data_IF_546248721068
#
_entry.id   IF_546248721068
#
_cell.length_a   1.000
_cell.length_b   1.000
_cell.length_c   1.000
_cell.angle_alpha   90.00
_cell.angle_beta   90.00
_cell.angle_gamma   90.00
#
_symmetry.space_group_name_H-M   'P 1'
#
loop_
_entity.id
_entity.type
_entity.pdbx_description
1 polymer ?
#
# COMPACT_ATOMS: atom_id res chain seq x y z
N UNK A 1 22.00 15.32 -8.66
CA UNK A 1 22.35 15.24 -9.67
C UNK A 1 21.42 14.23 -10.45
N UNK A 2 20.97 14.66 -11.83
CA UNK A 2 20.10 14.34 -12.42
C UNK A 2 20.83 12.51 -13.59
N UNK A 3 20.29 11.05 -12.88
CA UNK A 3 21.08 9.90 -13.51
C UNK A 3 20.52 9.37 -14.54
N UNK A 4 19.46 9.21 -14.93
CA UNK A 4 18.85 8.94 -16.49
C UNK A 4 17.64 9.68 -16.29
N UNK A 5 17.29 9.73 -18.02
CA UNK A 5 15.86 9.69 -18.18
C UNK A 5 15.59 8.25 -19.23
N UNK A 6 13.75 8.07 -18.73
CA UNK A 6 13.83 6.81 -19.25
C UNK A 6 12.01 7.43 -20.06
N UNK A 7 12.60 7.28 -21.27
CA UNK A 7 11.23 7.88 -22.54
C UNK A 7 10.41 6.92 -22.23
N UNK A 8 9.00 7.08 -21.85
CA UNK A 8 7.79 6.33 -21.61
C UNK A 8 7.04 6.25 -22.98
N UNK A 9 7.00 7.04 -23.72
CA UNK A 9 6.65 7.12 -24.80
C UNK A 9 6.20 6.13 -25.74
N UNK A 10 6.70 5.28 -25.79
CA UNK A 10 6.92 4.01 -26.07
C UNK A 10 6.25 3.07 -25.75
N UNK A 11 6.18 3.00 -24.32
CA UNK A 11 4.96 1.86 -23.63
C UNK A 11 3.64 3.18 -23.53
N UNK A 12 3.08 4.16 -24.09
CA UNK A 12 2.08 4.39 -24.20
C UNK A 12 1.17 4.77 -25.41
N UNK A 13 1.15 3.53 -26.33
CA UNK A 13 0.16 3.65 -27.69
C UNK A 13 -0.85 3.49 -27.89
N UNK A 14 -1.65 3.86 -28.43
CA UNK A 14 -3.19 2.97 -28.65
C UNK A 14 -3.40 1.87 -27.83
N UNK A 15 -2.90 0.94 -28.00
CA UNK A 15 -2.90 -0.50 -27.81
C UNK A 15 -2.57 -0.95 -25.75
N UNK A 16 -1.54 0.15 -25.46
CA UNK A 16 -1.07 0.12 -24.43
C UNK A 16 -0.65 1.49 -23.53
N UNK A 17 -1.94 2.23 -23.13
CA UNK A 17 -1.61 2.96 -22.12
C UNK A 17 -1.14 3.11 -20.86
N UNK A 18 0.01 3.80 -20.30
CA UNK A 18 0.53 4.06 -18.70
C UNK A 18 -0.34 4.72 -18.74
N UNK A 19 -1.24 4.35 -17.47
CA UNK A 19 -2.15 5.61 -16.69
C UNK A 19 -1.88 5.53 -15.30
N UNK A 20 -2.24 6.55 -14.70
CA UNK A 20 -2.06 7.00 -13.04
C UNK A 20 -3.45 7.50 -12.55
N UNK A 21 -4.08 6.81 -11.82
CA UNK A 21 -5.27 7.22 -11.15
C UNK A 21 -5.44 6.82 -9.58
N UNK A 22 -6.35 7.33 -9.01
CA UNK A 22 -6.42 7.42 -7.68
C UNK A 22 -6.77 6.03 -7.57
N UNK A 23 -6.57 5.25 -6.39
CA UNK A 23 -6.98 4.11 -5.97
C UNK A 23 -8.74 3.65 -5.76
N UNK A 24 -9.13 4.58 -5.43
CA UNK A 24 -10.71 4.83 -5.26
C UNK A 24 -11.48 5.07 -6.52
N UNK A 25 -10.79 5.12 -8.10
CA UNK A 25 -11.59 5.40 -9.05
C UNK A 25 -11.02 3.75 -9.42
N UNK A 26 -10.18 3.54 -9.22
CA UNK A 26 -9.66 1.98 -9.69
C UNK A 26 -10.84 1.08 -9.14
N UNK A 27 -11.07 1.01 -8.23
CA UNK A 27 -12.08 0.58 -7.03
C UNK A 27 -13.20 0.95 -7.55
N UNK A 28 -13.60 1.77 -8.03
CA UNK A 28 -15.02 2.46 -8.16
C UNK A 28 -15.51 1.87 -10.05
N UNK A 29 -14.67 2.28 -10.95
CA UNK A 29 -14.74 1.17 -12.12
C UNK A 29 -14.46 -0.14 -11.71
N UNK A 30 -13.58 -1.03 -10.72
CA UNK A 30 -13.96 -2.55 -10.98
C UNK A 30 -15.32 -2.77 -10.01
N UNK A 31 -15.76 -2.38 -9.17
CA UNK A 31 -17.22 -2.49 -9.03
C UNK A 31 -18.18 -2.93 -9.83
N UNK A 32 -18.23 -1.52 -10.95
CA UNK A 32 -18.95 -1.15 -11.91
C UNK A 32 -19.68 -2.75 -12.57
N UNK A 33 -19.06 -3.45 -12.86
CA UNK A 33 -18.79 -4.78 -13.46
C UNK A 33 -19.26 -6.17 -13.12
N UNK A 34 -19.34 -6.28 -11.56
CA UNK A 34 -19.82 -6.91 -10.87
C UNK A 34 -20.97 -6.52 -10.13
N UNK A 35 -21.98 -7.59 -9.96
CA UNK A 35 -23.13 -7.64 -9.83
C UNK A 35 -23.44 -7.49 -8.12
N UNK A 36 -24.09 -6.33 -7.91
CA UNK A 36 -23.88 -5.99 -6.21
C UNK A 36 -24.47 -7.12 -5.59
N UNK A 37 -25.28 -8.14 -5.78
CA UNK A 37 -25.82 -9.10 -5.38
C UNK A 37 -24.60 -10.36 -5.04
N UNK A 38 -23.38 -10.14 -6.05
CA UNK A 38 -22.26 -10.98 -5.83
C UNK A 38 -20.82 -10.26 -4.88
N UNK A 39 -21.56 -9.29 -4.20
CA UNK A 39 -20.77 -8.24 -3.26
C UNK A 39 -21.44 -8.59 -1.77
N UNK A 40 -20.21 -9.29 -0.92
CA UNK A 40 -20.73 -9.39 1.12
C UNK A 40 -20.11 -8.96 1.48
N UNK A 41 -20.50 -7.53 2.09
CA UNK A 41 -20.08 -6.70 2.72
C UNK A 41 -19.75 -7.39 4.47
N UNK A 42 -19.13 -7.09 5.35
CA UNK A 42 -19.63 -7.09 6.70
C UNK A 42 -19.35 -8.92 7.22
N UNK A 43 -18.31 -9.38 6.21
CA UNK A 43 -18.13 -11.06 6.55
C UNK A 43 -16.74 -11.24 7.37
N UNK A 44 -17.04 -11.39 8.59
CA UNK A 44 -16.10 -11.70 9.25
C UNK A 44 -15.83 -12.69 9.55
N UNK A 45 -14.80 -13.90 8.58
CA UNK A 45 -14.29 -15.29 8.61
C UNK A 45 -13.95 -15.56 9.41
N UNK A 46 -14.24 -16.35 10.49
CA UNK A 46 -13.70 -17.19 11.93
C UNK A 46 -12.74 -18.43 11.90
N UNK A 47 -13.48 -19.29 10.96
CA UNK A 47 -12.77 -20.49 10.59
C UNK A 47 -12.92 -20.84 9.00
N UNK A 48 -12.60 -21.70 8.64
CA UNK A 48 -12.40 -22.90 7.76
C UNK A 48 -12.12 -24.25 7.75
N UNK A 49 -13.08 -24.73 6.90
CA UNK A 49 -13.26 -26.46 7.29
C UNK A 49 -13.37 -27.17 5.95
N UNK A 50 -12.12 -28.02 5.70
CA UNK A 50 -12.13 -29.02 4.31
C UNK A 50 -12.34 -30.35 4.99
N UNK A 51 -13.50 -30.83 4.15
CA UNK A 51 -14.11 -31.72 4.36
C UNK A 51 -14.13 -32.11 3.04
N UNK A 52 -15.22 -32.71 2.91
CA UNK A 52 -15.49 -33.32 1.40
C UNK A 52 -16.39 -31.83 0.68
N UNK A 53 -16.49 -30.58 1.43
CA UNK A 53 -16.27 -29.80 0.81
C UNK A 53 -15.73 -28.41 1.18
N UNK A 54 -15.20 -27.52 0.37
CA UNK A 54 -14.93 -25.99 1.20
C UNK A 54 -16.02 -25.23 2.44
N UNK A 55 -16.15 -25.39 3.88
CA UNK A 55 -16.94 -24.92 4.51
C UNK A 55 -16.32 -23.30 4.85
N UNK A 56 -17.03 -22.21 5.25
CA UNK A 56 -16.42 -20.91 5.57
C UNK A 56 -17.09 -20.51 5.99
N UNK A 57 -16.80 -20.64 7.85
CA UNK A 57 -17.31 -19.74 8.50
C UNK A 57 -17.13 -18.52 9.13
N UNK A 58 -18.53 -17.75 9.09
CA UNK A 58 -18.51 -16.19 9.33
C UNK A 58 -19.07 -16.35 10.94
N UNK A 59 -18.33 -14.89 11.46
CA UNK A 59 -19.10 -14.25 13.31
C UNK A 59 -20.30 -14.60 13.50
N UNK A 60 -21.15 -13.78 12.29
CA UNK A 60 -22.70 -13.15 12.68
C UNK A 60 -22.95 -13.71 11.20
N UNK A 61 -23.11 -14.68 10.83
CA UNK A 61 -23.68 -15.42 9.09
C UNK A 61 -23.59 -17.05 9.13
N UNK A 62 -24.46 -17.26 8.59
CA UNK A 62 -24.63 -18.86 8.02
C UNK A 62 -23.24 -19.39 7.58
N UNK A 63 -22.69 -20.41 7.96
CA UNK A 63 -21.81 -21.17 7.04
C UNK A 63 -21.88 -21.29 5.78
N UNK A 64 -21.20 -20.89 4.76
CA UNK A 64 -21.28 -21.40 3.36
C UNK A 64 -20.79 -21.95 3.14
N UNK A 65 -21.12 -22.84 1.97
CA UNK A 65 -20.05 -23.90 1.28
C UNK A 65 -19.68 -23.45 -0.53
N UNK A 66 -18.61 -23.58 -0.68
CA UNK A 66 -17.80 -23.41 -1.69
C UNK A 66 -17.14 -24.65 -2.66
N UNK A 67 -16.90 -24.13 -3.50
CA UNK A 67 -15.44 -25.62 -4.54
C UNK A 67 -14.89 -24.62 -4.40
N UNK A 68 -13.90 -23.30 -4.13
CA UNK A 68 -12.67 -22.83 -4.26
C UNK A 68 -12.93 -21.55 -3.50
N UNK A 69 -11.64 -21.15 -2.89
CA UNK A 69 -11.47 -20.16 -2.20
C UNK A 69 -10.17 -19.22 -2.82
N UNK A 70 -10.51 -17.36 -2.93
CA UNK A 70 -9.40 -17.37 -3.09
C UNK A 70 -9.36 -16.08 -2.57
N UNK A 71 -7.95 -16.12 -1.35
CA UNK A 71 -7.71 -15.55 -0.27
C UNK A 71 -7.16 -14.46 -1.06
N UNK A 72 -7.13 -13.28 -0.86
CA UNK A 72 -6.95 -11.71 -1.47
C UNK A 72 -6.68 -10.55 -0.22
N UNK A 73 -6.62 -11.34 0.90
CA UNK A 73 -6.85 -10.42 2.44
C UNK A 73 -5.80 -9.70 2.87
N UNK A 74 -4.94 -9.89 1.87
CA UNK A 74 -3.16 -8.76 2.05
C UNK A 74 -2.43 -9.34 3.29
N UNK A 75 -1.81 -8.86 4.01
CA UNK A 75 -0.86 -8.50 4.44
C UNK A 75 -1.06 -9.42 5.82
N UNK A 76 -1.54 -9.20 6.09
CA UNK A 76 -2.69 -9.87 7.53
C UNK A 76 -3.33 -10.36 7.68
N UNK A 77 -3.29 -11.25 6.20
CA UNK A 77 -4.68 -12.16 5.70
C UNK A 77 -5.07 -13.25 7.19
N UNK A 78 -6.09 -13.31 7.43
CA UNK A 78 -6.87 -13.96 8.24
C UNK A 78 -6.88 -15.47 7.81
N UNK A 79 -7.36 -15.29 6.60
CA UNK A 79 -7.16 -17.07 5.90
C UNK A 79 -6.09 -17.30 6.21
N UNK A 80 -5.03 -16.90 6.04
CA UNK A 80 -3.79 -17.43 5.96
C UNK A 80 -3.44 -17.46 7.41
N UNK A 81 -3.93 -17.01 8.40
CA UNK A 81 -3.37 -17.68 10.25
C UNK A 81 -4.73 -18.09 10.10
N UNK A 82 -5.52 -18.37 9.50
CA UNK A 82 -6.78 -19.82 9.66
C UNK A 82 -5.85 -21.03 9.19
N UNK A 83 -5.88 -21.47 7.83
CA UNK A 83 -5.27 -22.49 7.05
C UNK A 83 -3.47 -23.25 7.82
N UNK A 84 -3.26 -21.79 8.39
CA UNK A 84 -1.42 -22.00 9.26
C UNK A 84 -1.32 -22.02 10.07
N UNK A 85 -2.39 -22.18 10.86
CA UNK A 85 -2.33 -21.98 12.48
C UNK A 85 -1.04 -21.20 12.93
N UNK A 86 -1.21 -19.60 12.01
CA UNK A 86 -0.38 -18.51 12.88
C UNK A 86 1.22 -18.74 12.09
N UNK A 87 1.25 -19.45 11.07
CA UNK A 87 2.60 -19.55 10.67
C UNK A 87 2.68 -18.65 9.82
N UNK A 88 3.96 -17.84 9.28
CA UNK A 88 4.00 -16.61 8.57
C UNK A 88 3.48 -15.23 8.83
N UNK A 89 3.59 -15.02 10.06
CA UNK A 89 2.88 -14.18 10.01
C UNK A 89 3.69 -12.85 10.05
N UNK A 90 3.49 -11.87 9.62
CA UNK A 90 4.32 -10.37 8.97
C UNK A 90 5.09 -9.82 10.26
N UNK A 91 6.11 -9.76 9.41
CA UNK A 91 7.47 -9.29 10.30
C UNK A 91 8.04 -7.96 9.75
N UNK A 92 7.74 -6.98 10.57
CA UNK A 92 8.46 -5.41 10.02
C UNK A 92 9.81 -5.70 9.48
N UNK A 93 9.80 -4.51 8.56
CA UNK A 93 10.94 -4.61 7.34
C UNK A 93 12.20 -3.72 7.24
N UNK A 94 11.92 -3.18 8.70
CA UNK A 94 13.03 -1.95 8.95
C UNK A 94 13.20 -1.01 8.06
N UNK A 95 11.54 -0.47 7.59
CA UNK A 95 11.22 0.48 6.58
C UNK A 95 9.77 0.74 6.95
N UNK A 96 9.57 2.41 6.61
CA UNK A 96 8.36 3.27 6.80
C UNK A 96 8.45 3.72 5.63
N UNK A 97 6.64 3.50 5.27
CA UNK A 97 6.15 4.27 3.81
C UNK A 97 5.29 5.65 4.17
N UNK A 98 5.91 6.84 3.85
CA UNK A 98 5.12 8.38 3.85
C UNK A 98 4.74 8.17 2.32
N UNK A 99 2.93 8.45 2.26
CA UNK A 99 2.20 8.60 1.04
C UNK A 99 1.82 10.32 1.94
N UNK A 100 1.43 10.75 0.77
CA UNK A 100 0.99 12.04 0.52
C UNK A 100 0.92 12.85 -0.88
N UNK A 101 0.14 13.98 -0.59
CA UNK A 101 0.08 14.35 -1.99
C UNK A 101 1.07 15.91 -1.47
N UNK A 102 1.64 16.39 -2.96
CA UNK A 102 2.81 17.44 -3.07
C UNK A 102 2.09 18.35 -3.81
N UNK A 103 2.20 19.97 -3.27
CA UNK A 103 1.86 21.31 -4.09
C UNK A 103 2.71 21.72 -4.88
N UNK A 104 2.37 22.34 -5.88
CA UNK A 104 3.13 23.07 -6.36
C UNK A 104 4.29 22.79 -6.89
N UNK A 105 4.21 21.47 -7.27
CA UNK A 105 5.22 20.48 -8.30
C UNK A 105 5.29 20.27 -9.61
N UNK A 106 6.10 21.14 -10.48
CA UNK A 106 6.03 21.40 -11.63
C UNK A 106 6.17 20.30 -12.98
N UNK A 107 6.98 19.92 -12.62
CA UNK A 107 7.70 18.35 -13.29
C UNK A 107 5.53 17.72 -13.52
N UNK A 108 5.91 17.33 -14.76
CA UNK A 108 4.71 16.25 -15.05
C UNK A 108 4.58 14.84 -15.30
N UNK A 109 6.36 14.88 -15.33
CA UNK A 109 6.56 13.09 -15.33
C UNK A 109 6.74 12.30 -13.82
N UNK A 110 7.21 11.24 -14.06
CA UNK A 110 7.66 10.64 -13.01
C UNK A 110 8.88 10.74 -12.30
N UNK A 111 9.30 11.49 -11.46
CA UNK A 111 10.59 12.39 -11.12
C UNK A 111 11.03 10.77 -9.54
N UNK A 112 11.85 10.32 -9.81
CA UNK A 112 12.56 9.17 -8.71
C UNK A 112 13.23 9.59 -8.34
N UNK A 113 13.65 9.92 -6.61
CA UNK A 113 14.60 10.10 -5.99
C UNK A 113 15.15 9.13 -5.48
N UNK A 114 16.75 9.05 -5.34
CA UNK A 114 16.82 7.85 -4.41
C UNK A 114 18.16 8.10 -3.61
N UNK A 115 18.22 7.83 -2.31
CA UNK A 115 19.28 8.26 -1.36
C UNK A 115 19.80 6.79 -0.61
N UNK A 116 21.26 6.41 0.22
CA UNK A 116 21.00 5.58 0.44
C UNK A 116 20.07 5.06 1.58
N UNK A 117 19.28 5.37 1.94
CA UNK A 117 18.60 4.86 3.04
C UNK A 117 16.72 5.25 2.65
N UNK A 118 17.05 5.66 1.48
CA UNK A 118 15.71 5.98 1.37
C UNK A 118 14.90 6.69 0.07
N UNK A 119 13.86 6.54 -0.65
CA UNK A 119 13.66 6.89 -2.12
C UNK A 119 12.44 7.15 -1.88
N UNK A 120 12.10 8.30 -3.06
CA UNK A 120 10.88 8.46 -3.06
C UNK A 120 10.26 8.91 -4.37
N UNK A 121 9.18 8.92 -4.98
CA UNK A 121 8.88 9.43 -6.27
C UNK A 121 7.85 10.15 -6.01
N UNK A 122 7.08 11.01 -7.08
CA UNK A 122 6.47 12.15 -7.31
C UNK A 122 5.88 11.69 -8.58
N UNK A 123 4.66 11.95 -8.52
CA UNK A 123 3.73 11.28 -10.26
C UNK A 123 2.73 12.33 -10.02
N UNK A 124 2.12 12.93 -11.50
CA UNK A 124 1.09 13.00 -11.62
C UNK A 124 -0.16 12.74 -11.37
N UNK A 125 -1.11 12.53 -11.09
CA UNK A 125 -2.68 11.95 -11.14
C UNK A 125 -3.73 12.89 -11.34
N UNK A 126 -4.88 12.06 -11.67
CA UNK A 126 -6.02 13.13 -11.95
C UNK A 126 -5.60 14.14 -13.24
N UNK A 127 -5.17 13.93 -13.86
CA UNK A 127 -4.66 14.86 -15.31
C UNK A 127 -3.93 15.77 -14.65
N UNK A 128 -3.14 15.30 -14.09
CA UNK A 128 -2.05 16.34 -14.07
C UNK A 128 -2.25 17.73 -12.77
N UNK A 129 -3.30 17.06 -12.33
CA UNK A 129 -4.28 18.57 -11.28
C UNK A 129 -3.45 18.44 -9.95
N UNK A 130 -3.13 17.07 -9.01
CA UNK A 130 -2.76 16.16 -8.40
C UNK A 130 -1.47 15.54 -8.26
N UNK A 131 -0.47 16.05 -7.66
CA UNK A 131 0.82 14.95 -7.56
C UNK A 131 0.64 14.10 -6.60
N UNK A 132 1.14 12.91 -6.57
CA UNK A 132 1.27 12.13 -5.55
C UNK A 132 2.80 12.03 -4.99
N UNK A 133 3.37 11.40 -3.86
CA UNK A 133 4.08 11.62 -3.39
C UNK A 133 4.20 10.33 -2.26
N UNK A 134 5.40 9.41 -2.65
CA UNK A 134 5.02 8.43 -1.82
C UNK A 134 6.72 7.89 -1.54
N UNK A 135 6.84 8.06 -0.25
CA UNK A 135 8.24 7.81 0.21
C UNK A 135 9.09 6.39 0.80
N UNK A 136 9.74 5.61 0.72
CA UNK A 136 10.29 4.53 1.61
C UNK A 136 11.33 5.14 1.98
N UNK A 137 11.38 5.04 3.64
CA UNK A 137 12.35 4.85 4.31
C UNK A 137 12.84 3.92 4.88
N UNK A 138 14.49 3.77 5.14
CA UNK A 138 15.12 2.59 6.10
C UNK A 138 15.24 3.11 7.57
N UNK A 139 14.09 2.60 8.53
CA UNK A 139 14.32 3.19 9.92
C UNK A 139 14.16 1.40 10.39
N UNK A 140 14.88 1.11 11.71
CA UNK A 140 15.09 0.37 12.98
C UNK A 140 14.11 0.94 13.46
N UNK A 141 13.06 0.11 14.26
CA UNK A 141 12.38 0.19 15.13
C UNK A 141 12.15 -0.91 16.50
N UNK A 142 11.76 -0.71 17.59
CA UNK A 142 12.25 -1.63 18.75
C UNK A 142 10.77 -2.15 19.00
N UNK A 143 10.16 -3.20 19.37
CA UNK A 143 9.06 -3.87 19.09
C UNK A 143 7.88 -2.99 19.62
N UNK A 144 7.97 -2.07 21.08
CA UNK A 144 7.02 -1.37 21.70
C UNK A 144 6.27 0.13 20.55
N UNK A 145 7.80 0.31 19.82
CA UNK A 145 7.73 1.19 18.95
C UNK A 145 6.63 0.67 17.36
N UNK A 146 6.91 -0.37 17.10
CA UNK A 146 6.04 -1.17 16.17
C UNK A 146 4.87 -1.41 16.55
N UNK A 147 4.39 -2.13 17.65
CA UNK A 147 2.97 -2.15 18.11
C UNK A 147 2.41 -0.74 18.72
N UNK A 148 3.03 0.65 18.54
CA UNK A 148 2.18 2.16 18.68
C UNK A 148 2.33 2.77 17.93
N UNK A 149 0.97 2.38 17.38
CA UNK A 149 0.06 2.67 15.96
C UNK A 149 0.00 4.65 16.32
N UNK A 150 -0.46 5.39 17.27
CA UNK A 150 -0.46 6.85 17.50
C UNK A 150 0.95 7.21 17.07
N UNK A 151 2.32 6.53 17.26
CA UNK A 151 3.91 6.33 16.89
C UNK A 151 3.82 7.27 15.45
N UNK A 152 2.91 6.52 14.47
CA UNK A 152 2.77 6.73 12.92
C UNK A 152 1.61 7.57 12.63
N UNK A 153 1.62 8.80 13.36
CA UNK A 153 0.36 9.21 13.47
C UNK A 153 1.06 10.69 14.09
N UNK A 154 2.31 10.85 15.12
CA UNK A 154 3.03 11.94 15.40
C UNK A 154 2.90 12.65 14.51
N UNK A 155 2.63 14.65 14.42
CA UNK A 155 3.76 15.02 13.64
C UNK A 155 4.94 15.53 13.65
N UNK A 156 5.09 15.13 15.16
CA UNK A 156 7.27 15.44 15.48
C UNK A 156 7.68 13.95 14.55
N UNK A 157 7.14 12.46 15.19
CA UNK A 157 7.98 11.91 14.26
C UNK A 157 7.61 11.63 12.55
N UNK A 158 7.07 12.09 12.20
CA UNK A 158 6.91 12.04 10.60
C UNK A 158 7.42 13.47 9.81
N UNK A 159 7.95 14.31 10.59
CA UNK A 159 8.30 15.84 10.11
C UNK A 159 9.75 15.44 10.30
N UNK A 160 10.41 14.54 11.47
CA UNK A 160 11.68 14.36 11.50
C UNK A 160 12.29 13.29 10.24
N UNK A 161 10.80 12.49 10.31
CA UNK A 161 11.26 11.30 8.71
C UNK A 161 11.45 12.15 7.45
N UNK A 162 10.87 13.24 7.28
CA UNK A 162 10.71 14.17 6.13
C UNK A 162 11.70 15.32 5.89
N UNK A 163 11.89 15.61 7.17
CA UNK A 163 13.34 16.78 7.10
C UNK A 163 14.97 15.35 6.90
N UNK A 164 14.78 14.58 7.20
CA UNK A 164 15.70 13.23 7.04
C UNK A 164 15.76 13.22 5.22
N UNK A 165 14.92 13.48 4.40
CA UNK A 165 15.07 12.84 2.73
C UNK A 165 14.90 14.42 2.51
N UNK A 166 14.39 15.77 2.94
CA UNK A 166 14.48 16.70 2.67
C UNK A 166 16.09 17.44 2.51
N UNK A 167 16.81 16.72 3.29
CA UNK A 167 17.98 17.61 3.59
C UNK A 167 18.94 16.97 2.81
N UNK A 168 18.67 15.54 2.00
CA UNK A 168 19.63 14.97 1.02
C UNK A 168 18.99 15.34 0.05
N UNK A 169 17.84 15.81 -1.01
CA UNK A 169 17.08 15.71 -2.04
C UNK A 169 17.09 17.29 -2.46
N UNK A 170 17.59 17.94 -1.66
CA UNK A 170 17.28 19.91 -1.69
C UNK A 170 15.73 20.10 -2.23
N UNK A 171 14.80 19.40 -1.89
CA UNK A 171 13.48 19.92 -1.58
C UNK A 171 12.76 19.98 -0.33
N UNK A 172 12.21 21.44 -0.05
CA UNK A 172 11.55 21.07 1.09
C UNK A 172 10.24 20.68 1.23
N UNK A 173 10.02 19.02 1.87
CA UNK A 173 9.12 18.16 1.87
C UNK A 173 8.37 18.72 2.96
N UNK A 174 8.54 19.06 3.85
CA UNK A 174 7.76 19.57 4.82
C UNK A 174 6.74 20.12 4.87
N UNK A 175 6.96 21.26 3.77
CA UNK A 175 6.13 22.09 3.49
C UNK A 175 5.08 21.85 2.25
N UNK A 176 5.84 21.35 1.59
CA UNK A 176 5.08 21.09 0.18
C UNK A 176 4.45 19.56 0.10
N UNK A 177 4.88 18.62 1.23
CA UNK A 177 3.74 17.66 1.30
C UNK A 177 3.01 17.80 2.35
N UNK A 178 1.41 17.23 1.94
CA UNK A 178 0.31 17.22 2.55
C UNK A 178 -0.24 15.84 2.60
N UNK A 179 -1.46 15.81 3.76
CA UNK A 179 -2.01 14.90 4.28
C UNK A 179 -1.51 13.80 4.04
N UNK A 180 -0.31 13.84 4.84
CA UNK A 180 0.63 12.81 4.89
C UNK A 180 0.12 11.38 5.62
N UNK A 181 -0.28 10.30 5.86
CA UNK A 181 -0.29 9.08 5.98
C UNK A 181 1.59 8.53 6.08
N UNK A 182 1.58 7.69 7.45
CA UNK A 182 2.95 7.17 7.99
C UNK A 182 2.66 5.72 8.38
N UNK A 183 2.98 4.81 8.01
CA UNK A 183 2.99 3.40 8.21
C UNK A 183 4.38 2.18 7.99
N UNK A 184 4.43 1.80 8.95
CA UNK A 184 5.26 0.27 9.31
C UNK A 184 5.09 -0.10 7.68
N UNK A 185 6.00 -0.70 6.81
CA UNK A 185 5.96 -1.79 5.97
C UNK A 185 6.56 -3.41 7.11
N UNK A 186 5.10 -4.33 6.35
CA UNK A 186 5.61 -5.47 6.79
C UNK A 186 5.55 -6.28 5.73
N UNK A 187 6.69 -7.32 6.01
CA UNK A 187 6.95 -8.48 4.55
C UNK A 187 6.48 -10.00 5.64
N UNK A 188 5.67 -10.35 4.47
CA UNK A 188 5.34 -12.10 5.11
C UNK A 188 6.07 -13.21 4.23
N UNK A 189 7.12 -14.27 4.73
CA UNK A 189 7.25 -15.45 4.67
C UNK A 189 6.20 -16.19 3.18
N UNK A 190 6.47 -16.30 1.99
CA UNK A 190 6.16 -17.55 1.41
C UNK A 190 6.23 -18.81 2.20
N UNK A 191 4.52 -19.42 2.21
CA UNK A 191 4.49 -20.47 2.90
C UNK A 191 4.46 -21.26 1.35
N UNK A 192 4.71 -22.73 1.63
CA UNK A 192 4.87 -23.75 0.52
C UNK A 192 3.52 -24.44 0.80
N UNK A 193 2.83 -24.61 0.30
CA UNK A 193 1.69 -25.98 0.28
C UNK A 193 2.09 -26.90 -0.40
#
# INVERSE_FOLDING_TARGET
KKICDIDLSQFNNQNNRYTTLKRTKLIEFLLKNIPSEKIVFNSDLIDIKNQNKLSLCFRDKKNEEFDYLVAADGIYSKTKQILFKGEGLPKYFNSIALRGNIQNFKDFDISLYLGPNFHFVIYPINQNKEFNFISIIRKELIQEEISNRNLFKENNFINNLLNQISSKSNLNLTEKVQKITCFPIFVSKRIQI
#
